data_IF_388603524891
#
_entry.id   IF_388603524891
#
_cell.length_a   1.000
_cell.length_b   1.000
_cell.length_c   1.000
_cell.angle_alpha   90.00
_cell.angle_beta   90.00
_cell.angle_gamma   90.00
#
_symmetry.space_group_name_H-M   'P 1'
#
loop_
_entity.id
_entity.type
_entity.pdbx_description
1 polymer ?
#
# COMPACT_ATOMS: atom_id res chain seq x y z
N UNK A 1 13.33 -8.72 0.22
CA UNK A 1 11.78 -8.70 0.67
C UNK A 1 11.85 -8.05 1.84
N UNK A 2 11.24 -7.01 2.34
CA UNK A 2 10.95 -6.26 3.47
C UNK A 2 9.82 -6.40 3.98
N UNK A 3 8.89 -7.16 4.28
CA UNK A 3 7.41 -7.05 4.36
C UNK A 3 7.39 -6.35 5.58
N UNK A 4 7.98 -6.21 6.83
CA UNK A 4 7.86 -5.48 7.73
C UNK A 4 8.12 -4.38 8.16
N UNK A 5 8.66 -3.68 7.25
CA UNK A 5 9.10 -1.85 6.93
C UNK A 5 7.70 -2.14 5.70
N UNK A 6 7.17 -2.69 5.14
CA UNK A 6 6.49 -2.51 4.05
C UNK A 6 5.00 -2.04 4.73
N UNK A 7 4.80 -3.28 5.30
CA UNK A 7 3.11 -2.82 5.98
C UNK A 7 3.46 -2.72 7.40
N UNK A 8 4.41 -1.77 8.08
CA UNK A 8 4.72 -0.75 8.92
C UNK A 8 4.62 0.95 8.07
N UNK A 9 4.96 0.78 7.17
CA UNK A 9 4.82 1.93 6.37
C UNK A 9 3.27 2.01 5.62
N UNK A 10 2.78 0.92 5.18
CA UNK A 10 1.29 1.10 4.31
C UNK A 10 0.32 1.13 5.74
N UNK A 11 0.47 0.57 6.90
CA UNK A 11 -0.32 1.00 8.14
C UNK A 11 -0.14 2.24 8.28
N UNK A 12 0.91 3.02 8.32
CA UNK A 12 0.95 4.48 8.85
C UNK A 12 0.34 5.45 7.78
N UNK A 13 0.29 4.87 6.48
CA UNK A 13 -0.05 5.97 5.70
C UNK A 13 -1.59 5.69 5.34
N UNK A 14 -1.91 4.62 5.89
CA UNK A 14 -3.52 4.39 6.32
C UNK A 14 -3.86 5.07 6.91
N UNK A 15 -3.33 5.55 8.40
CA UNK A 15 -3.62 5.74 9.76
C UNK A 15 -4.35 4.80 10.61
N UNK A 16 -3.74 4.17 10.53
CA UNK A 16 -4.16 3.28 11.48
C UNK A 16 -2.59 3.02 12.66
N UNK A 17 -2.97 2.75 14.24
CA UNK A 17 -2.78 1.98 14.97
C UNK A 17 -2.18 0.56 14.92
N UNK A 18 -1.14 -0.33 15.43
CA UNK A 18 -0.85 -1.74 15.67
C UNK A 18 -2.15 -2.08 15.53
N UNK A 19 -2.75 -1.86 17.13
CA UNK A 19 -3.91 -2.66 17.33
C UNK A 19 -5.15 -2.28 16.65
N UNK A 20 -5.18 -0.80 15.84
CA UNK A 20 -6.55 -0.82 15.13
C UNK A 20 -6.43 -2.33 13.75
N UNK A 21 -5.21 -2.13 13.28
CA UNK A 21 -4.60 -2.97 12.12
C UNK A 21 -5.25 -4.67 12.33
N UNK A 22 -4.65 -4.95 13.44
CA UNK A 22 -4.98 -6.40 14.10
C UNK A 22 -6.22 -6.42 14.15
N UNK A 23 -7.07 -5.48 15.01
CA UNK A 23 -8.69 -5.68 14.90
C UNK A 23 -9.22 -6.20 13.94
N UNK A 24 -9.07 -5.19 12.65
CA UNK A 24 -9.45 -5.26 11.48
C UNK A 24 -9.04 -6.03 10.60
N UNK A 25 -7.65 -6.45 10.65
CA UNK A 25 -7.43 -8.04 10.16
C UNK A 25 -7.20 -9.23 11.00
N UNK A 26 -8.50 -9.08 11.64
CA UNK A 26 -8.56 -10.58 12.40
C UNK A 26 -7.19 -11.61 13.28
N UNK A 27 -6.00 -10.66 13.05
CA UNK A 27 -4.69 -10.82 13.79
C UNK A 27 -4.65 -10.44 15.42
N UNK A 28 -3.72 -11.01 15.82
CA UNK A 28 -3.08 -10.35 17.61
C UNK A 28 -2.17 -9.21 17.24
N UNK A 29 -2.76 -8.04 18.11
CA UNK A 29 -1.44 -7.15 17.75
C UNK A 29 -0.02 -7.31 18.13
N UNK A 30 0.09 -8.56 18.77
CA UNK A 30 1.70 -8.71 19.13
C UNK A 30 2.33 -9.24 17.63
N UNK A 31 1.39 -9.75 17.29
CA UNK A 31 1.47 -10.60 15.46
C UNK A 31 1.70 -9.13 14.78
N UNK A 32 1.13 -8.40 14.74
CA UNK A 32 1.57 -7.27 14.15
C UNK A 32 2.85 -6.77 14.29
N UNK A 33 2.77 -6.30 15.34
CA UNK A 33 4.58 -6.13 16.08
C UNK A 33 5.50 -6.76 15.66
N UNK A 34 5.19 -8.15 16.07
CA UNK A 34 6.73 -9.24 15.55
C UNK A 34 6.63 -8.81 13.76
N UNK A 35 6.06 -8.74 13.23
CA UNK A 35 6.52 -8.46 11.70
C UNK A 35 6.84 -7.79 10.94
N UNK A 36 6.51 -6.31 12.27
CA UNK A 36 6.75 -5.19 11.51
C UNK A 36 7.98 -4.91 11.77
N UNK A 37 8.32 -5.56 13.08
CA UNK A 37 9.84 -5.38 14.13
C UNK A 37 11.10 -6.41 13.22
N UNK A 38 10.38 -7.01 12.11
CA UNK A 38 11.16 -8.04 11.28
C UNK A 38 11.47 -9.39 12.05
N UNK A 39 10.57 -9.46 12.96
CA UNK A 39 11.05 -11.14 14.27
C UNK A 39 10.29 -12.50 13.67
N UNK A 40 9.69 -11.92 12.92
CA UNK A 40 8.78 -12.94 12.20
C UNK A 40 8.37 -12.23 10.58
N UNK A 41 8.25 -13.36 10.04
CA UNK A 41 7.79 -12.78 8.77
C UNK A 41 6.36 -13.39 8.06
N UNK A 42 5.94 -12.72 7.87
CA UNK A 42 4.03 -12.87 7.40
C UNK A 42 3.83 -13.82 6.73
N UNK A 43 3.35 -14.82 6.95
CA UNK A 43 2.60 -15.93 5.90
C UNK A 43 1.59 -14.85 4.68
N UNK A 44 1.69 -15.11 3.61
CA UNK A 44 0.63 -15.43 2.45
C UNK A 44 -0.58 -14.71 2.97
N UNK A 45 -1.29 -15.50 3.58
CA UNK A 45 -2.61 -15.28 4.60
C UNK A 45 -2.65 -14.48 5.32
N UNK A 46 -1.45 -13.89 6.20
CA UNK A 46 -1.35 -12.94 6.93
C UNK A 46 -1.39 -11.64 6.28
N UNK A 47 -0.52 -11.55 5.22
CA UNK A 47 -0.55 -10.31 4.27
C UNK A 47 -1.48 -10.28 3.68
N UNK A 48 -2.33 -11.06 2.85
CA UNK A 48 -3.55 -11.25 2.50
C UNK A 48 -4.61 -10.42 3.46
N UNK A 49 -4.74 -10.89 5.07
CA UNK A 49 -6.11 -10.02 5.64
C UNK A 49 -5.21 -8.76 5.88
N UNK A 50 -4.12 -8.44 6.45
CA UNK A 50 -3.61 -7.31 6.31
C UNK A 50 -3.66 -6.12 5.18
N UNK A 51 -3.55 -6.39 4.17
CA UNK A 51 -3.53 -5.93 2.56
C UNK A 51 -5.01 -5.29 2.40
N UNK A 52 -6.11 -6.84 3.24
CA UNK A 52 -7.49 -6.19 2.81
C UNK A 52 -8.44 -5.27 3.99
N UNK A 53 -7.37 -5.53 5.22
CA UNK A 53 -8.02 -4.66 6.27
C UNK A 53 -7.18 -3.25 6.21
N UNK A 54 -6.33 -2.57 5.20
CA UNK A 54 -5.80 -0.96 4.94
C UNK A 54 -6.48 -1.02 3.42
N UNK A 55 -7.23 -1.94 2.89
CA UNK A 55 -7.65 -1.95 1.30
C UNK A 55 -6.59 -1.56 0.75
N UNK A 56 -5.26 -2.09 0.74
CA UNK A 56 -4.18 -1.72 0.00
C UNK A 56 -3.88 -3.28 -1.26
N UNK A 57 -3.70 -3.27 -2.19
CA UNK A 57 -3.43 -4.06 -2.96
C UNK A 57 -2.19 -5.09 -2.48
N UNK A 58 -2.49 -6.13 -2.41
CA UNK A 58 -0.91 -7.17 -2.06
C UNK A 58 -0.26 -6.58 -3.34
N UNK A 59 -0.28 -6.51 -4.41
CA UNK A 59 1.15 -5.82 -5.57
C UNK A 59 1.32 -4.71 -4.93
N UNK A 60 0.92 -3.88 -4.26
CA UNK A 60 1.54 -2.82 -3.46
C UNK A 60 2.30 -2.82 -2.34
N UNK A 61 1.69 -3.65 -2.08
CA UNK A 61 2.57 -4.67 -0.28
C UNK A 61 3.90 -4.74 -1.53
N UNK A 62 3.73 -5.83 -2.23
CA UNK A 62 4.74 -6.20 -2.60
C UNK A 62 6.12 -5.31 -3.04
N UNK A 63 5.68 -3.97 -3.69
CA UNK A 63 6.44 -3.39 -4.42
C UNK A 63 6.89 -2.39 -2.91
N UNK A 64 6.16 -1.88 -1.54
CA UNK A 64 6.84 -1.59 -1.03
C UNK A 64 7.95 -2.40 -0.29
N UNK A 65 7.27 -3.67 -0.47
CA UNK A 65 8.99 -4.60 0.43
C UNK A 65 9.86 -4.47 -0.62
N UNK A 66 9.99 -4.85 -1.76
CA UNK A 66 10.88 -4.50 -2.58
C UNK A 66 12.25 -3.95 -2.11
N UNK A 67 13.51 -4.70 -2.15
CA UNK A 67 14.83 -4.01 -1.80
C UNK A 67 15.36 -4.45 -3.07
N UNK A 68 16.76 -3.19 -2.74
CA UNK A 68 17.57 -3.02 -4.32
C UNK A 68 17.78 -4.71 -4.79
N UNK A 69 18.30 -5.44 -3.87
CA UNK A 69 18.58 -7.33 -4.12
C UNK A 69 17.78 -7.77 -4.56
N UNK A 70 15.93 -7.50 -4.68
CA UNK A 70 15.17 -7.82 -4.98
C UNK A 70 15.21 -7.71 -6.96
N UNK A 71 15.80 -6.82 -7.08
CA UNK A 71 15.69 -6.55 -8.58
C UNK A 71 16.80 -7.11 -9.21
N UNK A 72 17.09 -7.90 -9.08
CA UNK A 72 18.28 -8.52 -10.16
C UNK A 72 17.11 -9.49 -11.16
N UNK A 73 16.74 -8.79 -11.95
CA UNK A 73 15.97 -9.11 -12.94
C UNK A 73 16.89 -8.93 -14.05
N UNK A 74 17.18 -10.22 -14.96
CA UNK A 74 18.01 -10.43 -16.06
C UNK A 74 17.49 -9.72 -17.26
N UNK A 75 15.94 -9.74 -17.81
CA UNK A 75 15.60 -9.46 -18.55
C UNK A 75 14.51 -8.12 -17.95
N UNK A 76 14.42 -8.11 -17.03
CA UNK A 76 13.42 -6.73 -16.72
C UNK A 76 11.91 -6.94 -16.86
N UNK A 77 11.54 -7.91 -16.88
CA UNK A 77 10.63 -8.21 -17.58
C UNK A 77 9.36 -8.09 -16.18
N UNK A 78 10.18 -8.66 -15.03
CA UNK A 78 9.55 -8.52 -13.52
C UNK A 78 9.02 -7.17 -13.05
N UNK A 79 9.93 -6.35 -13.30
CA UNK A 79 9.98 -4.56 -13.06
C UNK A 79 9.17 -4.50 -14.24
N UNK A 80 8.99 -4.47 -15.12
CA UNK A 80 8.13 -4.31 -16.22
C UNK A 80 6.60 -4.53 -15.84
N UNK A 81 6.42 -5.82 -15.28
CA UNK A 81 5.15 -5.77 -14.68
C UNK A 81 4.99 -5.40 -13.81
N UNK A 82 5.73 -5.04 -12.49
CA UNK A 82 5.62 -4.44 -11.46
C UNK A 82 5.09 -2.99 -11.44
N UNK A 83 5.80 -2.27 -12.65
CA UNK A 83 5.38 -1.02 -13.04
C UNK A 83 3.90 -0.74 -13.29
N UNK A 84 3.77 -1.89 -14.49
CA UNK A 84 2.28 -1.69 -15.01
C UNK A 84 1.52 -2.24 -13.59
N UNK A 85 1.64 -2.43 -12.89
CA UNK A 85 0.42 -3.08 -11.45
C UNK A 85 0.77 -1.96 -10.78
N UNK A 86 1.77 -1.04 -10.36
CA UNK A 86 1.53 0.14 -9.97
C UNK A 86 0.82 1.21 -10.63
N UNK A 87 1.21 0.99 -11.90
CA UNK A 87 0.61 2.63 -12.75
C UNK A 87 -1.13 2.02 -12.66
N UNK A 88 -1.54 0.99 -12.86
CA UNK A 88 -3.01 0.52 -12.71
C UNK A 88 -3.22 1.02 -11.45
N UNK A 89 -3.00 0.50 -10.26
CA UNK A 89 -3.28 0.92 -9.05
C UNK A 89 -3.68 2.34 -8.98
N UNK A 90 -2.80 2.72 -10.03
CA UNK A 90 -2.52 4.66 -9.25
C UNK A 90 -3.81 5.16 -10.25
N UNK A 91 -4.02 4.64 -11.57
CA UNK A 91 -4.86 5.16 -12.35
C UNK A 91 -6.11 4.90 -11.63
N UNK A 92 -6.81 3.29 -11.34
CA UNK A 92 -7.78 2.99 -11.05
C UNK A 92 -8.19 3.28 -9.60
N UNK A 93 -7.37 3.76 -8.72
CA UNK A 93 -7.44 3.86 -7.39
C UNK A 93 -6.73 4.89 -7.03
N UNK A 94 -6.65 5.63 -8.00
CA UNK A 94 -6.09 7.11 -7.43
C UNK A 94 -6.92 7.77 -6.51
N UNK A 95 -6.61 8.72 -5.10
CA UNK A 95 -7.56 9.17 -4.26
C UNK A 95 -8.77 9.90 -5.45
N UNK A 96 -9.82 9.76 -5.08
CA UNK A 96 -10.51 10.54 -6.19
C UNK A 96 -10.27 12.22 -5.55
N UNK A 97 -9.79 12.43 -6.55
CA UNK A 97 -9.78 14.08 -5.80
C UNK A 97 -10.96 14.59 -4.89
N UNK A 98 -10.35 14.02 -4.43
CA UNK A 98 -11.42 14.37 -3.78
C UNK A 98 -11.56 15.65 -3.82
N UNK A 99 -11.27 15.17 -4.58
CA UNK A 99 -11.31 15.59 -4.81
C UNK A 99 -11.53 16.50 -5.43
N UNK A 100 -11.49 17.13 -5.05
CA UNK A 100 -11.32 17.28 -5.30
C UNK A 100 -11.30 17.84 -5.80
N UNK A 101 -11.41 18.35 -5.61
CA UNK A 101 -11.24 18.59 -5.81
C UNK A 101 -11.19 19.63 -6.46
N UNK A 102 -10.88 19.94 -6.58
CA UNK A 102 -10.93 20.18 -7.02
C UNK A 102 -11.31 20.57 -7.48
N UNK A 103 -12.04 20.64 -7.50
CA UNK A 103 -11.95 21.25 -7.33
C UNK A 103 -11.71 21.57 -7.94
N UNK A 104 -12.12 22.17 -7.84
CA UNK A 104 -12.49 22.50 -8.23
C UNK A 104 -11.93 23.25 -8.17
N UNK A 105 -12.08 23.28 -8.16
CA UNK A 105 -11.56 23.70 -8.97
C UNK A 105 -11.64 24.41 -9.27
N UNK A 106 -11.82 24.25 -9.67
CA UNK A 106 -12.34 24.73 -9.78
C UNK A 106 -12.06 24.84 -10.23
N UNK A 107 -12.65 25.02 -9.69
CA UNK A 107 -12.56 25.41 -10.33
C UNK A 107 -12.96 26.01 -10.67
N UNK A 108 -13.03 26.35 -10.42
CA UNK A 108 -12.58 27.05 -10.41
C UNK A 108 -12.93 27.01 -11.27
N UNK A 109 -13.18 27.18 -11.02
CA UNK A 109 -13.56 27.80 -11.40
C UNK A 109 -13.48 28.23 -12.33
N UNK A 110 -13.74 28.00 -12.24
CA UNK A 110 -13.55 28.49 -12.40
C UNK A 110 -14.09 29.42 -12.82
N UNK A 111 -14.38 29.19 -12.71
CA UNK A 111 -14.94 30.09 -13.17
C UNK A 111 -14.98 30.58 -13.47
N UNK A 112 -14.88 31.33 -13.46
CA UNK A 112 -14.97 31.75 -13.47
C UNK A 112 -15.02 32.52 -13.93
N UNK A 113 -15.12 32.32 -14.07
CA UNK A 113 -15.04 33.34 -14.27
C UNK A 113 -15.37 33.94 -14.93
N UNK A 114 -15.87 33.85 -14.56
CA UNK A 114 -15.83 34.29 -14.47
C UNK A 114 -15.91 34.28 -15.01
#
# INVERSE_FOLDING_TARGET
MDYGRALKVARAIAGFQQKDLAKRAGLDPSHISLIESGRRRPSSIAVEKISSALEIPVHLIALLATEPKDLKIADGTELHLAAESLAHLILNHAPQPRTRTRSRISRRTHSSTA
#
